data_IF_310052277209
#
_entry.id   IF_310052277209
#
_cell.length_a   1.000
_cell.length_b   1.000
_cell.length_c   1.000
_cell.angle_alpha   90.00
_cell.angle_beta   90.00
_cell.angle_gamma   90.00
#
_symmetry.space_group_name_H-M   'P 1'
#
loop_
_entity.id
_entity.type
_entity.pdbx_description
1 polymer ?
#
# COMPACT_ATOMS: atom_id res chain seq x y z
N UNK A 1 9.27 29.13 5.13
CA UNK A 1 9.63 27.11 4.72
C UNK A 1 9.00 26.76 3.30
N UNK A 2 9.85 26.22 2.81
CA UNK A 2 9.24 25.76 1.60
C UNK A 2 8.38 24.37 1.84
N UNK A 3 7.01 24.42 0.95
CA UNK A 3 6.64 23.60 1.21
C UNK A 3 6.91 22.20 0.33
N UNK A 4 6.56 20.87 0.91
CA UNK A 4 7.24 19.66 0.39
C UNK A 4 5.62 19.32 -0.27
N UNK A 5 5.82 18.93 -1.39
CA UNK A 5 4.54 18.02 -2.26
C UNK A 5 4.66 16.39 -1.57
N UNK A 6 4.63 16.33 -0.87
CA UNK A 6 4.37 14.63 0.32
C UNK A 6 3.71 13.73 -0.77
N UNK A 7 2.04 14.12 -1.06
CA UNK A 7 1.46 13.37 -1.77
C UNK A 7 2.16 13.04 -3.06
N UNK A 8 3.39 13.76 -4.23
CA UNK A 8 3.86 13.24 -4.84
C UNK A 8 4.58 12.41 -4.72
N UNK A 9 5.56 12.82 -3.63
CA UNK A 9 7.06 11.81 -3.20
C UNK A 9 6.25 10.28 -2.70
N UNK A 10 5.41 10.31 -2.02
CA UNK A 10 4.47 9.00 -2.08
C UNK A 10 3.63 8.31 -2.57
N UNK A 11 3.23 8.86 -4.33
CA UNK A 11 2.98 8.34 -5.40
C UNK A 11 4.63 7.79 -6.19
N UNK A 12 5.11 8.75 -6.17
CA UNK A 12 7.05 8.60 -6.63
C UNK A 12 7.22 7.07 -5.85
N UNK A 13 7.77 7.17 -4.59
CA UNK A 13 8.41 6.26 -4.15
C UNK A 13 7.16 4.42 -3.97
N UNK A 14 5.57 4.90 -3.93
CA UNK A 14 4.59 3.26 -4.41
C UNK A 14 5.14 3.01 -5.75
N UNK A 15 5.61 3.75 -6.86
CA UNK A 15 5.24 3.53 -8.01
C UNK A 15 6.85 3.10 -8.22
N UNK A 16 7.88 3.30 -7.30
CA UNK A 16 9.22 2.79 -7.63
C UNK A 16 9.10 1.30 -7.25
N UNK A 17 8.22 1.27 -6.12
CA UNK A 17 8.03 -0.49 -5.12
C UNK A 17 7.36 -1.34 -5.94
N UNK A 18 6.39 -1.36 -7.19
CA UNK A 18 5.49 -2.00 -8.04
C UNK A 18 6.35 -3.06 -8.11
N UNK A 19 7.24 -2.89 -8.39
CA UNK A 19 7.84 -4.31 -9.06
C UNK A 19 8.66 -5.43 -8.22
N UNK A 20 8.43 -4.58 -7.22
CA UNK A 20 9.76 -5.36 -5.47
C UNK A 20 8.74 -6.65 -4.96
N UNK A 21 9.45 -8.02 -5.40
CA UNK A 21 9.10 -8.94 -5.20
C UNK A 21 8.94 -9.50 -3.95
N UNK A 22 9.38 -8.64 -3.09
CA UNK A 22 9.51 -8.61 -1.32
C UNK A 22 8.67 -7.97 -0.78
N UNK A 23 7.98 -7.56 0.87
CA UNK A 23 7.59 -7.15 1.25
C UNK A 23 8.21 -5.19 1.04
N UNK A 24 6.85 -4.78 0.68
CA UNK A 24 7.30 -3.02 0.00
C UNK A 24 6.68 -1.92 1.25
N UNK A 25 7.60 -1.31 1.75
CA UNK A 25 7.56 -0.30 2.23
C UNK A 25 8.12 1.10 2.35
N UNK A 26 7.66 2.20 2.43
CA UNK A 26 8.03 3.84 2.80
C UNK A 26 8.17 3.92 4.14
N UNK A 27 10.10 4.42 4.52
CA UNK A 27 9.11 5.09 5.85
C UNK A 27 10.62 6.37 5.36
N UNK A 28 9.24 6.98 5.50
CA UNK A 28 10.11 8.70 5.65
C UNK A 28 10.11 9.16 7.23
N UNK A 29 11.50 9.65 7.05
CA UNK A 29 12.43 10.04 7.78
C UNK A 29 12.26 12.37 8.23
N UNK A 30 11.94 12.12 8.95
CA UNK A 30 11.44 13.94 9.16
C UNK A 30 11.83 14.45 10.24
N UNK A 31 12.93 15.35 10.10
CA UNK A 31 13.17 16.06 11.12
C UNK A 31 12.45 17.94 11.08
N UNK A 32 11.74 17.80 10.10
CA UNK A 32 10.81 19.10 9.74
C UNK A 32 8.91 19.24 10.90
N UNK A 33 8.52 20.16 10.66
CA UNK A 33 7.25 20.72 10.83
C UNK A 33 6.35 19.81 9.44
N UNK A 34 5.60 18.92 10.20
CA UNK A 34 4.39 18.28 8.96
C UNK A 34 3.74 18.83 8.22
N UNK A 35 3.70 20.19 9.28
CA UNK A 35 2.69 21.64 8.33
C UNK A 35 3.46 22.04 7.42
N UNK A 36 4.10 21.90 6.85
CA UNK A 36 4.83 22.21 5.63
C UNK A 36 4.54 21.16 4.57
N UNK A 37 4.09 19.97 4.67
CA UNK A 37 3.97 18.87 3.52
C UNK A 37 2.08 19.16 3.24
N UNK A 38 2.18 19.58 1.66
CA UNK A 38 1.23 19.24 0.73
C UNK A 38 0.51 18.08 0.19
N UNK A 39 -0.52 17.86 -0.06
CA UNK A 39 -1.40 17.16 -0.61
C UNK A 39 -2.58 17.95 -1.55
N UNK A 40 -1.87 18.67 -2.93
CA UNK A 40 -2.45 19.32 -3.69
C UNK A 40 -3.18 18.38 -4.79
N UNK A 41 -1.89 17.67 -5.53
CA UNK A 41 -2.11 16.93 -6.55
C UNK A 41 -3.11 15.56 -6.11
N UNK A 42 -2.92 15.35 -5.39
CA UNK A 42 -3.77 13.68 -4.98
C UNK A 42 -4.34 13.67 -3.77
N UNK A 43 -5.52 13.73 -3.47
CA UNK A 43 -6.25 13.82 -2.17
C UNK A 43 -5.76 12.47 -1.04
N UNK A 44 -6.17 12.61 0.21
CA UNK A 44 -5.86 11.49 0.82
C UNK A 44 -6.27 10.21 0.70
N UNK A 45 -7.61 10.17 0.07
CA UNK A 45 -8.59 9.12 0.01
C UNK A 45 -7.60 8.06 -1.09
N UNK A 46 -7.53 9.01 -2.41
CA UNK A 46 -6.77 8.27 -3.40
C UNK A 46 -5.56 8.04 -3.37
N UNK A 47 -4.49 8.87 -2.52
CA UNK A 47 -3.36 8.32 -2.55
C UNK A 47 -3.30 6.88 -1.31
N UNK A 48 -3.73 6.96 -0.53
CA UNK A 48 -4.00 5.86 0.05
C UNK A 48 -4.37 4.22 -0.18
N UNK A 49 -5.86 4.55 -1.44
CA UNK A 49 -6.08 3.41 -2.32
C UNK A 49 -4.48 3.09 -3.15
N UNK A 50 -4.35 4.00 -3.99
CA UNK A 50 -3.15 3.50 -4.15
C UNK A 50 -1.93 3.05 -3.68
N UNK A 51 -1.69 3.55 -2.37
CA UNK A 51 -0.38 2.82 -1.93
C UNK A 51 -0.97 1.46 -1.00
N UNK A 52 -2.22 1.07 -1.18
CA UNK A 52 -2.93 0.02 -0.34
C UNK A 52 -2.74 -1.02 -1.37
N UNK A 53 -3.67 -0.40 -2.54
CA UNK A 53 -3.54 -1.56 -4.17
C UNK A 53 -2.37 -1.80 -4.19
N UNK A 54 -1.38 -1.29 -4.09
CA UNK A 54 -0.26 -1.69 -4.61
C UNK A 54 0.93 -2.40 -3.36
N UNK A 55 -0.32 -2.70 -2.03
CA UNK A 55 0.75 -3.93 -0.96
C UNK A 55 2.03 -3.28 -0.42
N UNK A 56 1.76 -1.46 -0.25
CA UNK A 56 3.08 -0.93 0.06
C UNK A 56 2.53 -0.19 1.62
N UNK A 57 3.00 -0.61 2.41
CA UNK A 57 3.12 0.26 4.32
C UNK A 57 3.84 1.82 3.91
N UNK A 58 3.48 2.52 4.71
CA UNK A 58 3.72 3.75 4.84
C UNK A 58 4.11 4.00 6.51
N UNK A 59 5.29 4.15 6.75
CA UNK A 59 5.51 4.31 8.10
C UNK A 59 6.54 6.06 8.32
N UNK A 60 6.11 6.36 9.47
CA UNK A 60 6.66 7.78 9.51
C UNK A 60 7.67 7.74 10.63
N UNK A 61 8.24 8.26 10.98
CA UNK A 61 9.85 8.11 12.22
C UNK A 61 9.90 10.10 12.13
N UNK A 62 9.22 10.24 12.99
CA UNK A 62 9.58 11.92 13.95
C UNK A 62 10.35 12.26 14.53
N UNK A 63 11.52 12.64 14.27
CA UNK A 63 12.46 13.48 14.69
C UNK A 63 12.17 14.39 16.23
N UNK A 64 11.38 15.38 15.68
CA UNK A 64 10.90 16.67 16.48
C UNK A 64 10.40 16.22 17.25
N UNK A 65 9.80 16.85 18.51
CA UNK A 65 8.71 16.79 19.96
C UNK A 65 7.42 17.39 18.95
N UNK A 66 7.45 17.66 17.85
CA UNK A 66 6.24 17.95 17.43
C UNK A 66 5.01 16.80 17.28
N UNK A 67 3.95 16.91 17.28
CA UNK A 67 2.86 15.74 16.96
C UNK A 67 2.83 16.29 15.12
N UNK A 68 2.34 15.06 14.79
CA UNK A 68 2.21 15.12 13.03
C UNK A 68 0.81 15.60 12.55
N UNK A 69 0.79 16.16 11.51
CA UNK A 69 -0.66 16.71 11.14
C UNK A 69 -1.76 15.68 10.71
N UNK A 70 -2.79 15.58 10.80
CA UNK A 70 -3.94 14.62 10.39
C UNK A 70 -4.04 14.11 9.28
N UNK A 71 -3.34 14.97 8.41
CA UNK A 71 -2.99 14.45 6.85
C UNK A 71 -2.02 13.18 7.37
N UNK A 72 -1.12 13.26 7.87
CA UNK A 72 0.15 12.28 8.03
C UNK A 72 -0.36 11.17 8.96
N UNK A 73 -0.97 11.52 10.05
CA UNK A 73 -1.23 10.59 10.22
C UNK A 73 -2.80 9.75 10.29
N UNK A 74 -3.25 10.26 9.06
CA UNK A 74 -4.50 9.43 8.13
C UNK A 74 -4.12 8.68 6.91
N UNK A 75 -2.74 8.61 6.62
CA UNK A 75 -2.04 7.70 6.19
C UNK A 75 -1.61 6.66 6.38
N UNK A 76 -0.58 7.22 7.45
CA UNK A 76 -0.17 5.94 8.26
C UNK A 76 -1.32 5.18 8.68
N UNK A 77 -2.27 5.46 9.08
CA UNK A 77 -3.69 4.71 9.81
C UNK A 77 -4.08 4.09 8.89
N UNK A 78 -3.94 4.40 7.76
CA UNK A 78 -4.86 4.04 6.73
C UNK A 78 -3.74 2.79 6.06
N UNK A 79 -2.95 2.95 6.13
CA UNK A 79 -1.77 1.83 4.71
C UNK A 79 -1.02 1.05 6.04
N UNK A 80 -1.35 0.31 7.11
CA UNK A 80 -0.67 -0.64 7.97
C UNK A 80 0.89 -0.12 8.47
N UNK A 81 1.00 1.30 8.34
CA UNK A 81 2.33 1.57 8.75
C UNK A 81 2.32 2.27 9.69
N UNK A 82 2.94 2.62 10.30
CA UNK A 82 3.45 2.66 11.96
C UNK A 82 4.10 4.43 12.20
N UNK A 83 3.78 5.17 13.39
CA UNK A 83 4.31 6.42 13.72
C UNK A 83 5.38 6.18 15.07
N UNK A 84 6.78 6.51 14.39
CA UNK A 84 7.93 6.88 15.42
C UNK A 84 8.38 7.67 16.27
N UNK A 85 8.83 8.00 17.05
CA UNK A 85 9.10 8.99 17.86
C UNK A 85 10.55 8.40 18.15
N UNK A 86 11.81 9.38 17.84
CA UNK A 86 12.93 9.10 18.27
C UNK A 86 13.32 9.34 19.43
N UNK A 87 12.75 10.53 20.16
CA UNK A 87 12.77 11.17 21.46
C UNK A 87 12.10 10.23 22.54
N UNK A 88 11.13 8.77 22.26
CA UNK A 88 10.26 8.16 23.24
C UNK A 88 11.28 7.37 23.37
N UNK A 89 11.47 6.51 25.15
CA UNK A 89 12.47 5.57 25.31
C UNK A 89 12.38 4.11 24.56
N UNK A 90 10.94 3.99 23.66
CA UNK A 90 11.32 3.42 23.16
C UNK A 90 11.83 2.82 21.83
N UNK A 91 11.87 4.15 21.16
CA UNK A 91 12.87 4.87 19.98
C UNK A 91 12.63 3.99 18.74
N UNK A 92 13.73 3.74 17.96
CA UNK A 92 13.48 2.56 16.93
C UNK A 92 13.79 1.19 16.77
N UNK A 93 13.47 1.18 18.14
CA UNK A 93 14.17 -0.70 18.68
C UNK A 93 12.79 -1.54 17.45
N UNK A 94 12.15 -1.04 17.38
CA UNK A 94 11.10 -2.36 17.01
C UNK A 94 10.79 -1.94 15.07
N UNK A 95 10.88 -0.61 14.65
CA UNK A 95 10.75 -0.73 13.23
C UNK A 95 11.08 -1.87 12.57
N UNK A 96 12.16 -2.25 12.35
CA UNK A 96 12.78 -3.54 11.69
C UNK A 96 11.50 -5.05 11.55
N UNK A 97 11.24 -4.91 13.01
CA UNK A 97 10.20 -6.28 13.38
C UNK A 97 8.71 -5.78 12.79
N UNK A 98 8.16 -4.50 13.17
CA UNK A 98 7.25 -3.63 12.95
C UNK A 98 6.43 -4.36 11.38
N UNK A 99 7.71 -3.57 10.86
CA UNK A 99 7.58 -3.50 9.14
C UNK A 99 7.84 -5.15 8.62
N UNK A 100 8.29 -5.82 9.45
CA UNK A 100 8.39 -7.41 8.57
C UNK A 100 7.03 -7.83 9.25
N UNK A 101 6.60 -7.56 10.38
CA UNK A 101 5.54 -7.96 10.59
C UNK A 101 3.80 -7.46 10.00
N UNK A 102 3.65 -6.67 9.45
CA UNK A 102 2.63 -5.90 8.70
C UNK A 102 2.02 -6.96 7.56
N UNK A 103 1.04 -7.24 7.81
CA UNK A 103 0.08 -8.45 6.79
C UNK A 103 0.53 -8.21 5.24
N UNK A 104 1.29 -8.30 4.66
CA UNK A 104 1.60 -8.36 3.01
C UNK A 104 0.44 -9.65 2.72
N UNK A 105 -0.83 -9.79 2.26
CA UNK A 105 -1.60 -10.52 2.47
C UNK A 105 -1.63 -10.58 0.80
N UNK A 106 -0.51 -11.46 0.24
CA UNK A 106 -0.82 -12.04 -1.27
C UNK A 106 -2.28 -13.55 -0.64
N UNK A 107 -3.22 -13.72 -1.27
CA UNK A 107 -3.96 -15.05 -1.28
C UNK A 107 -3.37 -15.83 -2.74
N UNK A 108 -3.36 -17.09 -2.56
CA UNK A 108 -3.46 -17.49 -3.83
C UNK A 108 -4.71 -18.89 -3.70
N UNK A 109 -5.37 -17.99 -4.90
CA UNK A 109 -6.82 -18.73 -5.12
C UNK A 109 -6.34 -19.64 -6.07
N UNK A 110 -7.05 -21.57 -6.07
CA UNK A 110 -7.30 -21.97 -7.17
C UNK A 110 -8.42 -22.88 -7.07
N UNK A 111 -8.67 -23.24 -8.21
CA UNK A 111 -9.73 -23.35 -8.58
C UNK A 111 -9.71 -24.61 -10.05
N UNK A 112 -10.37 -25.51 -9.94
CA UNK A 112 -10.73 -26.37 -11.02
C UNK A 112 -11.84 -26.00 -12.02
N UNK A 113 -11.72 -25.40 -12.95
CA UNK A 113 -12.58 -25.29 -14.01
C UNK A 113 -13.24 -26.41 -14.21
N UNK A 114 -15.08 -25.82 -14.16
CA UNK A 114 -15.96 -27.03 -14.59
C UNK A 114 -16.25 -27.07 -16.25
N UNK A 115 -15.60 -26.21 -16.86
CA UNK A 115 -15.71 -26.10 -18.23
C UNK A 115 -15.55 -27.23 -18.82
N UNK A 116 -16.04 -27.83 -19.79
CA UNK A 116 -15.47 -29.21 -20.28
C UNK A 116 -14.15 -29.17 -21.55
N UNK A 117 -14.49 -27.70 -22.17
CA UNK A 117 -13.61 -27.58 -23.09
C UNK A 117 -13.85 -25.92 -23.47
N UNK A 118 -13.03 -25.51 -23.98
CA UNK A 118 -12.25 -24.06 -24.55
C UNK A 118 -13.72 -23.24 -24.81
N UNK A 119 -14.29 -23.95 -25.58
CA UNK A 119 -15.34 -23.20 -26.92
C UNK A 119 -14.94 -23.22 -28.30
N UNK A 120 -13.58 -23.46 -28.17
CA UNK A 120 -13.04 -22.91 -29.57
C UNK A 120 -12.35 -21.37 -28.71
N UNK A 121 -12.12 -21.09 -27.90
CA UNK A 121 -11.15 -20.29 -27.29
C UNK A 121 -10.30 -20.36 -26.92
N UNK A 122 -9.26 -19.79 -27.26
CA UNK A 122 -7.67 -19.74 -26.74
C UNK A 122 -7.37 -19.25 -25.33
N UNK A 123 -8.32 -18.36 -25.24
CA UNK A 123 -7.76 -17.42 -23.91
C UNK A 123 -9.42 -17.37 -23.26
N UNK A 124 -9.55 -17.62 -22.10
CA UNK A 124 -10.60 -17.78 -21.04
C UNK A 124 -10.23 -16.96 -20.35
N UNK A 125 -11.50 -15.68 -19.99
CA UNK A 125 -11.67 -15.04 -19.45
C UNK A 125 -12.03 -15.41 -17.59
N UNK A 126 -11.23 -14.91 -16.63
CA UNK A 126 -11.77 -15.36 -15.69
C UNK A 126 -11.68 -13.65 -14.78
N UNK A 127 -13.13 -13.32 -14.22
CA UNK A 127 -13.08 -12.79 -13.44
C UNK A 127 -13.23 -12.72 -11.63
N UNK A 128 -12.38 -12.01 -11.33
CA UNK A 128 -12.45 -11.82 -9.18
C UNK A 128 -12.92 -11.14 -8.69
N UNK A 129 -13.86 -11.23 -7.77
CA UNK A 129 -14.12 -10.33 -6.90
C UNK A 129 -13.99 -10.71 -5.07
N UNK A 130 -13.95 -9.71 -4.97
CA UNK A 130 -13.49 -10.38 -3.59
C UNK A 130 -14.73 -9.32 -2.69
N UNK A 131 -15.23 -10.05 -1.88
CA UNK A 131 -16.08 -8.87 -0.65
C UNK A 131 -15.38 -8.90 0.77
N UNK A 132 -15.32 -7.17 1.00
CA UNK A 132 -14.96 -7.24 2.26
C UNK A 132 -15.70 -6.10 3.24
N UNK A 133 -16.68 -6.70 4.05
CA UNK A 133 -17.86 -5.84 4.56
C UNK A 133 -18.56 -5.42 3.50
N UNK A 134 -18.20 -3.64 3.35
CA UNK A 134 -19.30 -2.91 3.00
C UNK A 134 -18.38 -2.46 1.97
N UNK A 135 -16.63 -3.58 1.25
CA UNK A 135 -16.26 -3.37 -0.23
C UNK A 135 -16.06 -4.28 -0.68
N UNK A 136 -16.35 -4.00 -1.80
CA UNK A 136 -16.25 -5.35 -3.48
C UNK A 136 -15.04 -4.45 -4.14
N UNK A 137 -13.92 -5.50 -4.13
CA UNK A 137 -12.49 -5.24 -5.53
C UNK A 137 -12.91 -6.21 -6.63
N UNK A 138 -12.92 -5.65 -7.76
CA UNK A 138 -13.31 -6.72 -8.57
C UNK A 138 -11.69 -6.97 -9.95
N UNK A 139 -11.22 -7.66 -10.20
CA UNK A 139 -9.94 -7.82 -11.60
C UNK A 139 -10.52 -8.78 -12.51
N UNK A 140 -10.03 -8.37 -13.51
CA UNK A 140 -10.83 -9.35 -14.87
C UNK A 140 -9.16 -9.97 -15.08
N UNK A 141 -8.90 -11.01 -15.56
CA UNK A 141 -7.84 -11.86 -15.93
C UNK A 141 -7.90 -12.79 -16.80
N UNK A 142 -7.55 -14.02 -17.11
CA UNK A 142 -7.46 -14.86 -17.98
C UNK A 142 -6.89 -16.00 -18.04
N UNK A 143 -6.51 -16.90 -18.68
CA UNK A 143 -5.73 -18.05 -19.13
C UNK A 143 -5.89 -18.74 -20.32
N UNK A 144 -4.53 -19.43 -20.91
CA UNK A 144 -4.93 -20.30 -22.12
C UNK A 144 -5.30 -21.26 -21.78
N UNK A 145 -6.31 -22.38 -22.36
CA UNK A 145 -6.70 -23.47 -21.91
C UNK A 145 -5.60 -24.49 -22.38
N UNK A 146 -5.64 -25.33 -21.70
CA UNK A 146 -4.50 -26.59 -22.33
C UNK A 146 -4.86 -27.21 -23.89
N UNK A 147 -3.96 -27.25 -25.14
CA UNK A 147 -4.24 -28.05 -25.70
C UNK A 147 -4.15 -29.74 -25.31
N UNK A 148 -5.61 -30.09 -25.81
CA UNK A 148 -6.23 -31.72 -26.08
C UNK A 148 -5.15 -32.03 -27.00
#
# INVERSE_FOLDING_TARGET
>A
SKNVALDLAIRLATNDLINAEKKRSIILISAGDTKNYTFEKYNLAELTSYVNNNSVGFSFIQVMQNAVTDEVDYIINNTCGDLYYVFRPEGLKNIVSDILDIPQGVYQLSYTSLLQTNFGQAYLPVETEVYLLNRSGRDESGYFAPLQ
#
